data_IF_974447020956
#
_entry.id   IF_974447020956
#
_cell.length_a   1.000
_cell.length_b   1.000
_cell.length_c   1.000
_cell.angle_alpha   90.00
_cell.angle_beta   90.00
_cell.angle_gamma   90.00
#
_symmetry.space_group_name_H-M   'P 1'
#
loop_
_entity.id
_entity.type
_entity.pdbx_description
1 polymer ?
#
# COMPACT_ATOMS: atom_id res chain seq x y z
N UNK A 1 -1.03 17.26 5.15
CA UNK A 1 0.04 16.30 5.73
C UNK A 1 0.37 15.11 5.27
N UNK A 2 1.24 14.84 5.58
CA UNK A 2 1.23 12.79 4.82
C UNK A 2 0.76 12.05 5.73
N UNK A 3 -0.55 11.20 5.15
CA UNK A 3 -0.74 10.25 6.31
C UNK A 3 -0.19 8.97 5.97
N UNK A 4 0.97 8.54 5.38
CA UNK A 4 1.70 7.28 5.65
C UNK A 4 3.30 8.51 5.06
N UNK A 5 3.83 8.19 6.12
CA UNK A 5 5.13 8.48 5.99
C UNK A 5 6.51 7.38 5.43
N UNK A 6 7.59 7.80 4.74
CA UNK A 6 8.88 6.57 4.53
C UNK A 6 9.03 5.58 5.84
N UNK A 7 8.84 4.24 5.34
CA UNK A 7 9.38 3.63 6.43
C UNK A 7 7.99 2.87 7.19
N UNK A 8 7.02 3.62 7.40
CA UNK A 8 5.75 3.44 7.42
C UNK A 8 5.39 1.87 7.50
N UNK A 9 5.01 1.03 8.56
CA UNK A 9 4.26 -0.47 8.31
C UNK A 9 2.77 -0.02 8.20
N UNK A 10 2.28 -0.41 6.79
CA UNK A 10 1.02 -0.40 6.22
C UNK A 10 0.33 -1.91 5.92
N UNK A 11 -0.69 -2.03 5.98
CA UNK A 11 -1.65 -2.55 5.52
C UNK A 11 -2.29 -2.67 3.87
N UNK A 12 -1.24 -3.39 3.00
CA UNK A 12 -1.79 -3.60 1.54
C UNK A 12 -3.07 -4.37 1.25
N UNK A 13 -4.01 -4.27 0.61
CA UNK A 13 -4.67 -4.74 0.05
C UNK A 13 -5.30 -4.80 -1.80
N UNK A 14 -5.47 -6.16 -1.90
CA UNK A 14 -5.94 -5.99 -3.69
C UNK A 14 -7.31 -6.32 -3.49
N UNK A 15 -8.51 -6.11 -4.26
CA UNK A 15 -9.50 -6.80 -4.21
C UNK A 15 -9.85 -6.83 -6.05
N UNK A 16 -10.49 -8.03 -6.24
CA UNK A 16 -11.07 -8.48 -7.66
C UNK A 16 -12.50 -8.88 -7.36
N UNK A 17 -13.38 -8.63 -7.85
CA UNK A 17 -14.99 -9.36 -6.62
C UNK A 17 -15.07 -9.19 -5.39
N UNK A 18 -15.28 -10.65 -4.97
CA UNK A 18 -15.07 -11.48 -4.34
C UNK A 18 -13.89 -11.32 -3.29
N UNK A 19 -12.93 -11.82 -3.91
CA UNK A 19 -11.46 -11.86 -3.47
C UNK A 19 -11.11 -11.15 -3.04
N UNK A 20 -10.60 -10.78 -1.46
CA UNK A 20 -9.65 -9.81 -0.87
C UNK A 20 -8.07 -10.56 -0.80
N UNK A 21 -7.38 -9.87 -1.09
CA UNK A 21 -5.77 -10.28 -0.60
C UNK A 21 -5.04 -9.37 0.30
N UNK A 22 -4.78 -9.70 1.22
CA UNK A 22 -4.21 -8.68 2.19
C UNK A 22 -2.63 -8.77 2.39
N UNK A 23 -1.65 -8.32 2.71
CA UNK A 23 -0.42 -8.39 3.06
C UNK A 23 0.48 -6.56 3.72
N UNK A 24 1.06 -7.28 4.62
CA UNK A 24 2.20 -6.25 5.57
C UNK A 24 3.05 -5.58 4.39
N UNK A 25 3.15 -4.49 4.75
CA UNK A 25 4.57 -3.50 3.81
C UNK A 25 5.24 -2.61 4.11
N UNK A 26 6.21 -2.12 3.81
CA UNK A 26 6.66 -0.63 4.28
C UNK A 26 6.78 -0.06 2.96
N UNK A 27 6.36 1.44 3.18
CA UNK A 27 6.47 2.34 2.94
C UNK A 27 7.40 2.94 2.33
N UNK A 28 8.67 3.01 0.59
CA UNK A 28 9.33 3.96 0.02
C UNK A 28 9.41 5.15 0.49
N UNK A 29 8.38 5.90 0.27
CA UNK A 29 8.14 7.40 0.01
C UNK A 29 6.91 7.54 0.90
N UNK A 30 6.52 8.97 1.24
CA UNK A 30 5.87 9.13 1.93
C UNK A 30 4.25 9.64 0.82
N UNK A 31 3.20 9.32 1.30
CA UNK A 31 1.85 9.94 0.83
C UNK A 31 0.89 10.32 1.25
N UNK A 32 -0.27 11.12 0.71
CA UNK A 32 -1.74 11.24 1.21
C UNK A 32 -2.15 10.53 0.74
N UNK A 33 -3.65 10.30 0.95
CA UNK A 33 -4.61 9.78 0.49
C UNK A 33 -4.68 10.06 -1.00
N UNK A 34 -5.19 8.85 -1.74
CA UNK A 34 -5.04 9.10 -3.43
C UNK A 34 -3.77 9.11 -3.70
N UNK A 35 -2.72 9.49 -3.56
CA UNK A 35 -1.21 9.08 -4.18
C UNK A 35 -1.15 8.03 -4.13
N UNK A 36 -0.38 7.55 -5.69
CA UNK A 36 0.32 6.10 -5.59
C UNK A 36 1.59 6.77 -5.35
N UNK A 37 1.77 5.39 -4.19
CA UNK A 37 3.02 5.25 -3.67
C UNK A 37 3.96 3.79 -3.61
N UNK A 38 4.74 3.52 -3.98
CA UNK A 38 5.76 2.71 -3.86
C UNK A 38 5.93 2.26 -2.54
N UNK A 39 5.49 0.91 -1.92
CA UNK A 39 5.71 -0.22 -0.79
C UNK A 39 6.69 -1.23 -0.92
N UNK A 40 7.37 -1.87 -0.29
CA UNK A 40 7.94 -3.15 -0.20
C UNK A 40 7.29 -3.88 0.50
N UNK A 41 6.38 -5.34 0.35
CA UNK A 41 5.90 -6.23 1.10
C UNK A 41 7.05 -7.31 1.94
N UNK A 42 6.92 -6.87 3.21
CA UNK A 42 7.30 -7.64 4.12
C UNK A 42 8.45 -8.88 3.93
N UNK A 43 7.26 -9.79 3.78
CA UNK A 43 7.36 -11.23 3.42
C UNK A 43 8.25 -11.53 1.88
N UNK A 44 7.91 -11.25 1.08
CA UNK A 44 8.75 -11.51 -0.10
C UNK A 44 9.59 -10.35 -0.82
N UNK A 45 9.88 -9.20 -0.14
CA UNK A 45 10.90 -8.28 -0.33
C UNK A 45 10.33 -7.13 -1.86
N UNK A 46 9.33 -7.84 -2.34
CA UNK A 46 8.93 -7.32 -3.57
C UNK A 46 8.29 -5.77 -3.76
N UNK A 47 8.59 -4.67 -4.30
CA UNK A 47 8.15 -3.37 -4.36
C UNK A 47 7.04 -3.86 -5.50
N UNK A 48 5.91 -2.96 -4.81
CA UNK A 48 4.29 -2.84 -4.94
C UNK A 48 3.98 -1.22 -5.19
N UNK A 49 3.49 -0.91 -6.25
CA UNK A 49 2.67 0.23 -6.52
C UNK A 49 1.29 0.22 -5.97
N UNK A 50 1.04 1.16 -5.28
CA UNK A 50 -0.49 1.16 -4.73
C UNK A 50 -1.04 2.68 -4.58
N UNK A 51 -2.22 2.72 -4.17
CA UNK A 51 -2.93 3.94 -3.88
C UNK A 51 -3.30 4.24 -2.50
N UNK A 52 -2.68 4.95 -1.83
CA UNK A 52 -2.71 5.58 -0.05
C UNK A 52 -4.63 5.61 -0.46
N UNK A 53 -5.03 5.04 0.77
CA UNK A 53 -6.36 5.15 1.30
C UNK A 53 -6.43 5.93 2.39
N UNK A 54 -7.67 6.68 2.11
CA UNK A 54 -8.28 7.57 3.73
C UNK A 54 -7.95 7.13 5.14
N UNK A 55 -7.95 5.48 5.18
CA UNK A 55 -7.31 5.14 6.29
C UNK A 55 -5.91 4.49 6.79
N UNK A 56 -5.01 4.92 5.96
CA UNK A 56 -3.55 4.73 5.15
C UNK A 56 -3.50 3.56 5.13
N UNK A 57 -4.30 2.78 4.57
CA UNK A 57 -3.97 1.40 3.82
C UNK A 57 -3.61 1.71 2.43
N UNK A 58 -2.88 0.83 1.47
CA UNK A 58 -3.12 0.78 0.44
C UNK A 58 -3.61 -0.20 -0.43
N UNK A 59 -4.33 0.46 -1.52
CA UNK A 59 -5.19 -0.37 -2.63
C UNK A 59 -4.12 -0.74 -3.13
N UNK A 60 -4.08 -1.84 -3.98
CA UNK A 60 -3.56 -2.37 -4.96
C UNK A 60 -4.41 -2.89 -6.74
N UNK A 61 -4.41 -2.84 -7.34
CA UNK A 61 -4.80 -3.23 -8.87
C UNK A 61 -4.22 -4.28 -9.74
N UNK A 62 -5.05 -5.04 -10.25
CA UNK A 62 -4.36 -5.67 -11.29
C UNK A 62 -4.54 -4.58 -12.64
N UNK A 63 -3.37 -4.81 -13.07
CA UNK A 63 -2.87 -3.65 -14.42
C UNK A 63 -3.91 -4.53 -15.42
#
# INVERSE_FOLDING_TARGET
>A
AWLVEQGASVQVYFTAGALTISATAVTLQPGAAGDLVKVRNVDSGKIISGTVMADGSIRVGAS
#
